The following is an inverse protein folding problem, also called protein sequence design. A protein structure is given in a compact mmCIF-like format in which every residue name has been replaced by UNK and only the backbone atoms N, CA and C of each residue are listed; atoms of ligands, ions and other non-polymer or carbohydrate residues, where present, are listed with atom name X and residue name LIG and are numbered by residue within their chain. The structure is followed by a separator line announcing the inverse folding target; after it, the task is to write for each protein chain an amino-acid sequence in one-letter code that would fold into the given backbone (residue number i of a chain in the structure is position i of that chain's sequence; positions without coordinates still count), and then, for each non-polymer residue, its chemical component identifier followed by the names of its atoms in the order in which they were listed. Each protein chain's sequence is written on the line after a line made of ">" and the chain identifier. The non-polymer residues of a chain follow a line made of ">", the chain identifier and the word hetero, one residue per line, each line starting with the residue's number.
data_IF_435409086018
#
_entry.id   IF_435409086018
#
_cell.length_a   1.000
_cell.length_b   1.000
_cell.length_c   1.000
_cell.angle_alpha   90.00
_cell.angle_beta   90.00
_cell.angle_gamma   90.00
#
_symmetry.space_group_name_H-M   'P 1'
#
loop_
_entity.id
_entity.type
_entity.pdbx_description
1 polymer ?
#
# COMPACT_ATOMS: atom_id res chain seq x y z
N UNK A 1 13.67 -17.82 5.49
CA UNK A 1 13.11 -17.52 3.92
C UNK A 1 14.01 -17.96 2.86
N UNK A 2 13.03 -18.03 1.75
CA UNK A 2 13.69 -18.22 0.10
C UNK A 2 13.22 -17.39 -0.57
N UNK A 3 14.64 -16.34 -1.23
CA UNK A 3 14.34 -15.48 -2.56
C UNK A 3 13.37 -16.87 -3.39
N UNK A 4 12.39 -16.25 -4.22
CA UNK A 4 11.19 -16.75 -5.15
C UNK A 4 11.58 -16.45 -6.33
N UNK A 5 11.68 -14.41 -6.56
CA UNK A 5 11.51 -13.63 -7.48
C UNK A 5 11.91 -12.39 -7.75
N UNK A 6 12.17 -11.92 -8.30
CA UNK A 6 12.47 -10.49 -8.22
C UNK A 6 11.89 -9.70 -9.69
N UNK A 7 10.66 -8.93 -9.55
CA UNK A 7 10.36 -8.53 -10.56
C UNK A 7 11.04 -6.79 -10.65
N UNK A 8 10.95 -6.31 -11.46
CA UNK A 8 10.94 -4.80 -12.35
C UNK A 8 10.30 -3.84 -12.01
N UNK A 9 9.94 -2.89 -11.20
CA UNK A 9 8.81 -2.30 -10.84
C UNK A 9 9.12 -0.97 -10.00
N UNK A 10 8.90 0.50 -10.43
CA UNK A 10 8.90 1.72 -9.90
C UNK A 10 9.04 1.80 -8.23
N UNK A 11 7.59 0.61 -7.94
CA UNK A 11 6.38 1.08 -6.77
C UNK A 11 5.93 -0.13 -6.59
N UNK A 12 5.84 -1.19 -5.55
CA UNK A 12 4.79 -1.67 -4.72
C UNK A 12 3.48 -1.25 -4.44
N UNK A 13 2.56 -0.85 -5.43
CA UNK A 13 1.51 -0.24 -5.31
C UNK A 13 0.43 -1.06 -4.27
N UNK A 14 0.19 -2.37 -4.71
CA UNK A 14 -0.87 -3.11 -3.57
C UNK A 14 -0.07 -4.34 -3.85
N UNK A 15 -0.61 -5.21 -2.63
CA UNK A 15 -0.85 -6.76 -2.15
C UNK A 15 -2.00 -6.59 -1.53
N UNK A 16 -2.97 -8.07 -2.58
CA UNK A 16 -4.03 -8.76 -1.69
C UNK A 16 -3.42 -10.38 -2.37
N UNK A 17 -3.62 -11.05 -0.62
CA UNK A 17 -3.42 -12.43 -1.16
C UNK A 17 -2.55 -13.00 -2.35
N UNK A 18 -3.26 -13.33 -3.29
CA UNK A 18 -2.60 -13.79 -4.50
C UNK A 18 -2.41 -12.48 -5.87
N UNK A 19 -2.71 -11.67 -5.52
CA UNK A 19 -2.18 -10.42 -6.50
C UNK A 19 -1.67 -9.09 -5.62
N UNK A 20 -0.80 -8.59 -6.75
CA UNK A 20 0.21 -8.02 -6.41
C UNK A 20 0.05 -7.10 -8.14
N UNK A 21 -0.32 -5.58 -7.13
CA UNK A 21 -0.59 -4.24 -8.39
C UNK A 21 1.02 -3.58 -8.21
N UNK A 22 1.50 -3.41 -9.30
CA UNK A 22 3.16 -2.71 -9.24
C UNK A 22 2.77 -1.34 -10.10
N UNK A 23 3.57 -0.43 -9.95
CA UNK A 23 3.63 0.50 -11.24
C UNK A 23 5.05 0.14 -12.09
N UNK A 24 5.34 0.26 -12.89
CA UNK A 24 6.08 0.36 -13.88
C UNK A 24 7.07 1.65 -14.26
N UNK A 25 6.17 2.34 -14.41
CA UNK A 25 6.21 3.84 -14.72
C UNK A 25 5.62 4.69 -15.78
N UNK A 26 5.13 3.71 -16.21
CA UNK A 26 4.28 3.86 -17.55
C UNK A 26 2.60 3.21 -17.13
N UNK A 27 2.38 2.47 -16.30
CA UNK A 27 1.57 1.27 -16.81
C UNK A 27 1.49 0.82 -15.04
N UNK A 28 0.17 0.88 -14.93
CA UNK A 28 0.00 -0.32 -13.51
C UNK A 28 -0.38 -1.64 -14.32
N UNK A 29 0.35 -2.40 -13.92
CA UNK A 29 0.03 -3.85 -13.81
C UNK A 29 -0.50 -5.01 -12.59
N UNK A 30 -0.93 -5.77 -13.11
CA UNK A 30 -1.45 -6.88 -11.85
C UNK A 30 -0.93 -7.93 -12.34
N UNK A 31 -0.25 -8.45 -11.13
CA UNK A 31 0.29 -10.05 -11.55
C UNK A 31 -0.47 -10.96 -10.10
N UNK A 32 -0.59 -12.00 -11.36
CA UNK A 32 -1.35 -13.49 -10.18
C UNK A 32 0.17 -14.21 -9.70
N UNK A 33 -0.40 -14.87 -8.47
CA UNK A 33 0.65 -16.02 -7.83
C UNK A 33 0.14 -17.31 -7.79
N UNK A 34 1.07 -18.08 -8.97
CA UNK A 34 0.80 -19.03 -9.29
C UNK A 34 2.32 -19.92 -9.31
N UNK A 35 2.10 -21.34 -8.65
CA UNK A 35 2.73 -22.30 -8.02
C UNK A 35 4.19 -21.52 -7.08
N UNK A 36 3.98 -20.22 -6.48
CA UNK A 36 4.67 -19.45 -5.31
C UNK A 36 5.24 -18.46 -6.54
N UNK A 37 5.89 -18.63 -7.71
CA UNK A 37 5.83 -16.79 -8.41
C UNK A 37 4.20 -15.97 -9.04
N UNK A 38 4.93 -14.53 -9.00
CA UNK A 38 4.14 -13.69 -9.59
C UNK A 38 4.22 -13.91 -11.60
N UNK A 39 3.05 -13.91 -12.10
CA UNK A 39 2.42 -13.47 -13.49
C UNK A 39 2.21 -12.56 -14.07
N UNK A 40 2.52 -11.97 -14.76
CA UNK A 40 1.57 -10.82 -14.91
C UNK A 40 0.32 -11.57 -16.18
N UNK A 41 -0.57 -10.94 -15.65
CA UNK A 41 -1.74 -11.13 -16.15
C UNK A 41 -1.78 -10.20 -17.60
N UNK A 42 -1.33 -9.92 -17.64
CA UNK A 42 -1.01 -8.98 -19.71
C UNK A 42 -2.82 -7.87 -19.44
N UNK A 43 -2.88 -7.33 -17.81
CA UNK A 43 -3.52 -6.45 -17.64
C UNK A 43 -3.08 -5.18 -17.15
N UNK A 44 -3.10 -4.12 -18.16
CA UNK A 44 -2.40 -2.75 -17.69
C UNK A 44 -3.24 -1.68 -18.20
N UNK A 45 -3.42 -0.61 -16.82
CA UNK A 45 -4.04 0.95 -17.27
C UNK A 45 -2.83 1.77 -17.16
N UNK A 46 -2.87 2.33 -18.58
CA UNK A 46 -1.85 3.19 -18.87
C UNK A 46 -1.89 4.50 -18.00
N UNK A 47 -0.76 5.16 -17.55
CA UNK A 47 -0.93 6.26 -16.40
C UNK A 47 0.02 7.17 -17.07
N UNK A 48 1.17 6.98 -18.39
CA UNK A 48 2.20 7.64 -18.58
C UNK A 48 1.60 9.49 -18.72
N UNK A 49 0.51 10.23 -18.85
CA UNK A 49 0.14 11.22 -19.23
C UNK A 49 -0.22 11.50 -17.30
N UNK A 50 -0.09 10.42 -16.34
CA UNK A 50 -0.58 10.81 -14.86
C UNK A 50 0.50 11.35 -14.05
N UNK A 51 0.52 13.11 -13.55
CA UNK A 51 1.74 13.57 -13.01
C UNK A 51 1.91 12.76 -11.58
N UNK A 52 0.39 12.13 -11.00
CA UNK A 52 0.32 11.74 -9.41
C UNK A 52 -0.08 10.42 -9.63
N UNK A 53 0.91 9.60 -8.83
CA UNK A 53 -0.25 8.26 -8.19
C UNK A 53 -1.58 8.05 -8.42
N UNK A 54 -2.23 7.55 -8.92
CA UNK A 54 -3.89 7.34 -8.68
C UNK A 54 -4.43 6.81 -7.42
N UNK A 55 -5.43 6.95 -6.91
CA UNK A 55 -6.27 5.99 -5.71
C UNK A 55 -6.21 4.69 -6.71
N UNK A 56 -6.23 3.72 -6.21
CA UNK A 56 -6.27 2.19 -6.22
C UNK A 56 -7.29 1.76 -5.34
N UNK A 57 -7.40 0.25 -5.66
CA UNK A 57 -7.99 -0.66 -4.69
C UNK A 57 -7.80 -1.88 -5.49
N UNK A 58 -7.23 -2.87 -4.30
CA UNK A 58 -7.12 -4.47 -5.18
C UNK A 58 -7.52 -5.21 -4.53
N UNK A 59 -8.26 -6.68 -5.09
CA UNK A 59 -8.86 -7.60 -4.69
C UNK A 59 -8.22 -8.93 -5.01
N UNK A 60 -8.44 -10.12 -5.03
CA UNK A 60 -8.10 -11.15 -5.72
C UNK A 60 -8.94 -11.33 -7.28
N UNK A 61 -10.25 -11.25 -7.14
CA UNK A 61 -11.13 -10.89 -8.45
C UNK A 61 -10.77 -9.40 -8.89
N UNK A 62 -10.57 -8.52 -8.62
CA UNK A 62 -10.74 -7.08 -9.00
C UNK A 62 -9.77 -5.95 -8.77
N UNK A 63 -9.29 -5.48 -9.68
CA UNK A 63 -8.65 -4.42 -9.62
C UNK A 63 -9.25 -2.36 -9.99
N UNK A 64 -8.95 -1.69 -9.32
CA UNK A 64 -9.61 -0.43 -9.35
C UNK A 64 -9.09 0.51 -9.42
N UNK A 65 -8.66 1.58 -10.71
CA UNK A 65 -8.04 2.97 -10.53
C UNK A 65 -8.41 4.38 -10.92
N UNK A 66 -8.65 4.73 -10.67
CA UNK A 66 -9.44 6.03 -11.05
C UNK A 66 -8.63 6.46 -11.69
N UNK A 67 -9.05 6.96 -12.57
CA UNK A 67 -9.31 7.69 -14.17
C UNK A 67 -8.87 9.21 -13.49
N UNK A 68 -7.60 9.63 -13.74
CA UNK A 68 -7.26 11.25 -13.43
C UNK A 68 -7.29 11.94 -15.14
N UNK A 69 -7.92 11.47 -16.12
CA UNK A 69 -8.07 12.27 -17.09
C UNK A 69 -9.23 12.28 -17.08
N UNK A 70 -10.05 11.81 -16.66
CA UNK A 70 -12.07 11.34 -16.84
C UNK A 70 -12.15 11.33 -15.19
N UNK A 71 -12.07 12.73 -14.17
CA UNK A 71 -12.34 12.87 -12.94
C UNK A 71 -13.36 12.25 -12.44
N UNK A 72 -14.70 11.74 -13.03
CA UNK A 72 -16.09 11.32 -12.69
C UNK A 72 -15.90 9.74 -12.71
N UNK A 73 -14.47 8.62 -13.62
CA UNK A 73 -14.35 7.41 -13.59
C UNK A 73 -13.38 6.49 -12.99
N UNK A 74 -14.22 5.35 -12.75
CA UNK A 74 -13.31 4.35 -12.00
C UNK A 74 -12.60 3.24 -12.90
N UNK A 75 -11.36 2.93 -13.61
CA UNK A 75 -11.44 2.17 -14.70
C UNK A 75 -11.40 0.66 -13.61
N UNK A 76 -11.98 -0.06 -13.99
CA UNK A 76 -12.03 -1.56 -13.30
C UNK A 76 -12.07 -2.54 -14.23
N UNK A 77 -10.77 -3.46 -13.52
CA UNK A 77 -10.20 -4.65 -14.39
C UNK A 77 -11.20 -5.82 -13.53
N UNK A 78 -11.29 -6.76 -14.53
CA UNK A 78 -11.57 -8.26 -13.66
C UNK A 78 -10.57 -9.04 -14.18
N UNK A 79 -10.35 -9.54 -12.96
CA UNK A 79 -9.22 -10.08 -13.56
C UNK A 79 -9.39 -11.66 -13.18
N UNK A 80 -10.37 -12.03 -13.06
CA UNK A 80 -11.53 -13.41 -13.37
C UNK A 80 -11.06 -13.94 -14.91
N UNK A 81 -11.89 -12.87 -15.45
CA UNK A 81 -12.72 -12.87 -16.69
C UNK A 81 -11.54 -12.10 -17.67
N UNK A 82 -10.47 -11.47 -17.31
CA UNK A 82 -9.38 -10.54 -18.37
C UNK A 82 -10.24 -9.71 -18.60
N UNK A 83 -10.96 -8.75 -18.25
CA UNK A 83 -11.98 -7.78 -19.28
C UNK A 83 -11.61 -6.30 -17.96
N UNK A 84 -12.01 -5.22 -18.99
CA UNK A 84 -11.91 -4.09 -18.29
C UNK A 84 -13.14 -3.45 -18.50
N UNK A 85 -14.02 -2.57 -17.66
CA UNK A 85 -15.16 -1.89 -17.35
C UNK A 85 -14.72 -0.96 -16.55
N UNK A 86 -15.92 0.38 -16.74
CA UNK A 86 -15.97 1.50 -16.11
C UNK A 86 -17.18 1.56 -15.25
N UNK A 87 -16.86 1.91 -13.83
CA UNK A 87 -18.03 2.84 -13.25
C UNK A 87 -17.42 4.06 -13.36
N UNK A 88 -18.86 5.22 -14.16
CA UNK A 88 -18.94 6.26 -14.00
C UNK A 88 -19.58 6.70 -12.74
N UNK A 89 -19.10 7.42 -12.17
CA UNK A 89 -19.54 8.19 -10.77
C UNK A 89 -20.48 9.44 -11.19
N UNK A 90 -21.33 9.46 -10.33
CA UNK A 90 -22.67 10.68 -10.68
C UNK A 90 -22.44 11.91 -11.06
N UNK A 91 -21.43 12.34 -10.96
CA UNK A 91 -20.67 13.55 -11.34
C UNK A 91 -19.00 14.01 -11.56
N UNK A 92 -18.88 14.83 -11.77
CA UNK A 92 -16.97 14.89 -11.18
C UNK A 92 -17.12 15.38 -9.98
N UNK A 93 -16.44 14.44 -9.44
CA UNK A 93 -16.17 14.13 -7.86
C UNK A 93 -14.28 14.03 -7.61
N UNK A 94 -14.04 14.43 -6.13
CA UNK A 94 -12.61 14.33 -6.10
C UNK A 94 -12.65 13.07 -5.21
N UNK A 95 -12.24 11.99 -5.47
CA UNK A 95 -12.21 10.61 -4.93
C UNK A 95 -10.62 10.80 -4.14
N UNK A 96 -11.12 10.02 -3.12
CA UNK A 96 -10.53 10.25 -1.44
C UNK A 96 -9.72 9.47 -0.75
N UNK A 97 -10.51 7.78 -1.14
CA UNK A 97 -10.35 6.55 -0.95
C UNK A 97 -11.05 5.72 -1.72
N UNK A 98 -10.27 4.51 -2.30
CA UNK A 98 -11.03 3.29 -2.81
C UNK A 98 -10.82 1.76 -1.86
N UNK A 99 -11.49 1.25 -1.67
CA UNK A 99 -11.29 0.06 -1.44
C UNK A 99 -12.57 -0.82 -2.13
N UNK A 100 -11.78 -2.42 -2.27
CA UNK A 100 -12.41 -3.31 -2.60
C UNK A 100 -12.68 -4.26 -1.40
N UNK A 101 -13.77 -4.93 -1.20
CA UNK A 101 -14.26 -6.03 -0.35
C UNK A 101 -15.10 -6.73 -0.75
N UNK A 102 -15.14 -8.15 -0.78
CA UNK A 102 -16.04 -9.15 -1.33
C UNK A 102 -16.22 -8.21 -3.24
N UNK A 103 -17.79 -8.30 -3.06
CA UNK A 103 -17.34 -8.01 -4.82
C UNK A 103 -17.84 -6.72 -4.80
N UNK A 104 -18.03 -5.33 -3.51
CA UNK A 104 -18.39 -4.38 -3.72
C UNK A 104 -16.79 -3.38 -3.55
N UNK A 105 -17.04 -2.71 -4.73
CA UNK A 105 -15.86 -1.38 -4.78
C UNK A 105 -16.80 -0.47 -3.92
N UNK A 106 -15.92 0.37 -3.10
CA UNK A 106 -16.52 1.21 -2.29
C UNK A 106 -15.81 2.37 -2.26
N UNK A 107 -16.20 3.67 -2.98
CA UNK A 107 -15.54 4.78 -3.77
C UNK A 107 -15.98 5.99 -2.36
N UNK A 108 -15.06 6.40 -2.21
CA UNK A 108 -15.20 7.76 -0.51
C UNK A 108 -14.85 8.90 -1.81
N UNK A 109 -15.60 9.77 -2.02
CA UNK A 109 -15.68 10.84 -2.70
C UNK A 109 -15.72 12.26 -1.77
N UNK A 110 -15.61 13.50 -2.34
CA UNK A 110 -15.84 14.85 -1.40
C UNK A 110 -15.89 15.79 -2.67
N UNK A 111 -17.25 16.17 -2.67
CA UNK A 111 -17.73 17.64 -3.79
C UNK A 111 -18.12 18.47 -2.75
N UNK A 112 -17.77 19.95 -2.77
CA UNK A 112 -17.98 20.80 -1.95
C UNK A 112 -17.84 20.82 -0.48
N UNK A 113 -18.97 20.55 0.26
CA UNK A 113 -18.63 20.34 1.83
C UNK A 113 -19.44 19.08 2.04
N UNK A 114 -19.79 18.30 1.35
CA UNK A 114 -20.59 16.89 1.40
C UNK A 114 -19.13 15.74 1.05
N UNK A 115 -19.13 14.87 1.95
CA UNK A 115 -18.37 13.71 1.58
C UNK A 115 -19.79 12.41 1.74
N UNK A 116 -19.20 11.73 0.66
CA UNK A 116 -20.14 10.46 0.14
C UNK A 116 -18.83 9.36 -0.10
N UNK A 117 -19.73 7.97 0.55
CA UNK A 117 -18.82 6.81 0.28
C UNK A 117 -20.40 5.98 -0.96
N UNK A 118 -19.79 5.90 -2.05
CA UNK A 118 -20.55 5.38 -3.51
C UNK A 118 -20.22 4.20 -3.01
N UNK A 119 -20.82 3.14 -3.20
CA UNK A 119 -21.37 1.88 -3.54
C UNK A 119 -21.68 0.98 -4.75
N UNK A 120 -20.43 0.15 -5.30
CA UNK A 120 -20.61 -0.35 -6.67
C UNK A 120 -20.54 -1.67 -6.28
N UNK A 121 -21.32 -2.63 -7.17
CA UNK A 121 -21.60 -4.05 -7.45
C UNK A 121 -21.00 -4.20 -8.44
N UNK A 122 -19.77 -4.72 -8.34
CA UNK A 122 -18.43 -5.48 -9.48
C UNK A 122 -18.37 -6.82 -10.39
N UNK A 123 -20.09 -7.26 -9.69
CA UNK A 123 -20.35 -8.35 -10.26
C UNK A 123 -21.65 -8.08 -11.61
N UNK A 124 -22.70 -7.22 -10.98
CA UNK A 124 -23.59 -6.69 -11.39
C UNK A 124 -23.32 -5.57 -11.94
N UNK A 125 -22.43 -4.86 -12.08
CA UNK A 125 -21.87 -3.31 -12.57
C UNK A 125 -22.84 -2.59 -11.90
N UNK A 126 -23.68 -2.37 -11.10
CA UNK A 126 -24.50 -1.23 -10.77
C UNK A 126 -23.98 -0.40 -9.11
N UNK A 127 -24.62 0.67 -9.40
CA UNK A 127 -24.48 1.60 -8.14
C UNK A 127 -25.10 1.40 -7.20
N UNK A 128 -25.07 0.74 -6.12
CA UNK A 128 -25.90 1.05 -5.00
C UNK A 128 -26.22 2.22 -3.84
N UNK A 129 -26.98 2.05 -2.86
CA UNK A 129 -27.17 3.06 -2.23
C UNK A 129 -26.00 3.71 -1.88
N UNK A 130 -25.77 4.67 -1.85
CA UNK A 130 -24.70 5.55 -1.20
C UNK A 130 -24.74 6.03 0.18
N UNK A 131 -23.49 6.26 1.01
CA UNK A 131 -23.63 6.47 2.56
C UNK A 131 -23.04 7.86 2.21
N UNK A 132 -23.81 8.85 3.18
CA UNK A 132 -23.39 10.23 3.29
C UNK A 132 -22.20 9.99 4.89
N UNK A 133 -20.86 9.85 4.57
CA UNK A 133 -19.99 10.07 5.26
C UNK A 133 -20.24 11.44 6.59
N UNK A 134 -20.00 12.05 5.89
CA UNK A 134 -20.91 13.74 6.72
C UNK A 134 -20.68 14.86 5.88
N UNK A 135 -21.51 15.72 6.25
CA UNK A 135 -21.61 16.75 5.76
C UNK A 135 -20.57 18.08 6.10
N UNK A 136 -20.64 19.33 5.53
CA UNK A 136 -19.92 20.62 6.50
C UNK A 136 -18.32 20.36 6.17
N UNK A 137 -17.98 19.94 5.30
CA UNK A 137 -15.96 19.06 5.60
C UNK A 137 -15.60 20.34 4.81
N UNK A 138 -15.30 21.06 5.73
CA UNK A 138 -13.40 21.53 4.65
C UNK A 138 -12.18 20.39 4.81
N UNK A 139 -12.48 20.34 3.01
CA UNK A 139 -11.30 18.68 3.05
C UNK A 139 -9.69 19.29 2.90
N UNK A 140 -9.41 20.52 2.81
CA UNK A 140 -7.81 20.68 3.09
C UNK A 140 -7.14 20.14 4.05
N UNK A 141 -7.72 19.97 5.21
CA UNK A 141 -7.08 19.77 6.31
C UNK A 141 -7.45 18.46 7.00
N UNK A 142 -8.08 17.83 6.17
CA UNK A 142 -8.81 16.44 6.61
C UNK A 142 -8.33 15.26 5.80
N UNK A 143 -8.27 13.76 6.39
CA UNK A 143 -7.93 12.85 6.13
C UNK A 143 -9.02 11.84 6.55
N UNK A 144 -9.44 11.06 5.29
CA UNK A 144 -10.07 10.09 6.06
C UNK A 144 -9.45 8.55 6.15
N UNK A 145 -9.31 7.97 6.89
CA UNK A 145 -8.79 6.42 6.89
C UNK A 145 -10.50 5.39 6.55
N UNK A 146 -10.58 5.32 5.71
CA UNK A 146 -11.20 4.15 5.38
C UNK A 146 -11.05 2.55 5.24
N UNK A 147 -11.48 1.71 5.71
CA UNK A 147 -11.10 0.01 5.80
C UNK A 147 -12.62 -0.54 5.91
N UNK A 148 -12.66 -1.80 5.13
CA UNK A 148 -13.99 -2.69 4.89
C UNK A 148 -13.68 -3.83 5.05
N UNK A 149 -14.55 -5.02 5.47
CA UNK A 149 -14.41 -5.97 5.23
C UNK A 149 -16.18 -6.73 4.49
N UNK A 150 -15.92 -7.44 4.79
CA UNK A 150 -17.28 -8.35 3.79
C UNK A 150 -19.05 -7.97 4.74
N UNK A 151 -18.68 -7.47 5.83
CA UNK A 151 -19.35 -7.10 7.04
C UNK A 151 -19.56 -5.88 7.71
N UNK A 152 -18.66 -5.07 7.39
CA UNK A 152 -18.43 -3.66 8.30
C UNK A 152 -17.64 -2.63 6.88
N UNK A 153 -18.00 -1.79 7.37
CA UNK A 153 -17.63 -0.24 6.50
C UNK A 153 -16.95 0.40 8.14
N UNK A 154 -15.72 0.69 7.73
CA UNK A 154 -14.88 1.19 9.25
C UNK A 154 -14.18 2.78 8.53
N UNK A 155 -14.88 3.82 9.22
CA UNK A 155 -13.87 4.73 8.49
C UNK A 155 -13.50 6.15 9.96
N UNK A 156 -12.63 6.50 10.03
CA UNK A 156 -12.88 7.80 10.83
C UNK A 156 -12.11 9.19 10.11
N UNK A 157 -12.19 9.95 10.76
CA UNK A 157 -11.91 11.43 9.95
C UNK A 157 -10.57 12.18 10.68
N UNK A 158 -9.28 12.03 10.56
CA UNK A 158 -8.26 12.65 11.47
C UNK A 158 -8.13 14.23 10.72
N UNK A 159 -8.58 15.12 11.33
CA UNK A 159 -8.14 16.60 10.86
C UNK A 159 -6.33 16.88 11.68
N UNK A 160 -6.11 18.29 11.27
CA UNK A 160 -4.74 18.86 11.41
C UNK A 160 -5.40 20.42 12.36
N UNK A 161 -4.97 21.15 13.22
CA UNK A 161 -5.00 22.00 13.04
C UNK A 161 -6.65 22.61 13.92
N UNK A 162 -6.65 23.74 13.76
CA UNK A 162 -8.52 24.22 14.76
C UNK A 162 -9.74 23.96 14.85
N UNK A 163 -9.33 22.78 13.71
CA UNK A 163 -10.99 21.89 13.08
C UNK A 163 -10.76 20.45 13.89
N UNK A 164 -10.14 21.02 15.07
CA UNK A 164 -10.06 19.49 16.03
C UNK A 164 -11.54 18.99 16.59
N UNK A 165 -12.53 19.91 16.55
CA UNK A 165 -14.00 19.21 16.70
C UNK A 165 -14.57 18.57 15.88
N UNK A 166 -13.89 18.13 14.43
CA UNK A 166 -14.45 17.56 13.27
C UNK A 166 -13.65 16.14 13.66
N UNK A 167 -12.76 16.05 14.54
CA UNK A 167 -12.08 15.09 14.56
C UNK A 167 -12.66 13.70 15.20
N UNK A 168 -12.69 12.67 15.37
CA UNK A 168 -12.23 11.91 16.89
C UNK A 168 -13.24 10.66 16.74
N UNK A 169 -13.55 10.40 15.68
CA UNK A 169 -14.96 9.22 15.77
C UNK A 169 -14.87 7.66 14.94
N UNK A 170 -14.76 6.75 15.73
CA UNK A 170 -14.26 5.75 14.27
C UNK A 170 -16.05 5.22 14.41
N UNK A 171 -16.07 5.55 13.48
CA UNK A 171 -17.40 4.51 12.97
C UNK A 171 -17.55 3.64 12.46
N UNK A 172 -18.65 2.91 13.07
CA UNK A 172 -18.76 1.09 12.32
C UNK A 172 -20.19 1.45 11.34
N UNK A 173 -19.96 1.17 10.60
CA UNK A 173 -21.50 0.73 9.64
C UNK A 173 -21.63 -0.64 9.68
N UNK A 174 -22.74 -1.82 9.05
CA UNK A 174 -22.37 -2.50 8.74
C UNK A 174 -22.70 -2.86 6.92
N UNK A 175 -22.79 -3.80 6.30
CA UNK A 175 -22.36 -3.73 4.89
C UNK A 175 -23.21 -3.12 3.94
N UNK A 176 -24.62 -3.11 4.52
CA UNK A 176 -25.41 -2.50 3.72
C UNK A 176 -25.62 -0.64 4.14
N UNK A 177 -24.61 -0.39 5.03
CA UNK A 177 -24.36 1.49 5.15
C UNK A 177 -24.71 1.57 6.60
N UNK A 178 -25.41 0.88 7.44
CA UNK A 178 -26.14 1.41 8.51
C UNK A 178 -25.62 1.24 10.28
N UNK A 179 -25.88 2.36 10.62
CA UNK A 179 -24.80 2.70 11.78
C UNK A 179 -25.16 1.15 12.67
N UNK A 180 -23.82 0.97 13.03
CA UNK A 180 -23.11 -0.39 13.95
C UNK A 180 -23.58 0.05 15.55
N UNK A 181 -22.21 1.45 15.07
CA UNK A 181 -21.52 1.49 16.56
C UNK A 181 -20.43 2.69 16.26
N UNK A 182 -20.59 3.81 17.10
CA UNK A 182 -19.64 4.59 17.25
C UNK A 182 -18.60 4.54 18.31
N UNK A 183 -17.33 3.96 18.17
CA UNK A 183 -16.35 3.93 19.35
C UNK A 183 -15.97 5.67 19.50
N UNK A 184 -16.17 6.15 20.54
CA UNK A 184 -15.74 7.24 21.19
C UNK A 184 -14.71 6.39 22.38
N UNK A 185 -13.37 6.99 22.19
CA UNK A 185 -12.10 6.75 22.93
C UNK A 185 -12.40 7.55 24.40
N UNK A 186 -12.35 6.92 25.72
CA UNK A 186 -12.74 7.87 26.63
C UNK A 186 -12.10 8.92 27.60
N UNK A 187 -13.15 10.13 27.20
CA UNK A 187 -13.13 11.40 27.90
C UNK A 187 -11.88 12.31 27.66
N UNK A 188 -10.98 11.77 26.49
CA UNK A 188 -9.74 12.90 26.26
C UNK A 188 -10.64 13.09 24.75
N UNK A 189 -10.89 14.56 24.03
CA UNK A 189 -11.15 14.83 23.09
C UNK A 189 -9.99 14.99 22.13
N UNK A 190 -8.62 14.60 22.11
CA UNK A 190 -7.67 14.47 21.49
C UNK A 190 -6.97 12.85 21.14
N UNK A 191 -7.54 12.10 21.73
CA UNK A 191 -6.84 11.03 21.65
C UNK A 191 -7.37 10.22 20.23
N UNK A 192 -8.34 10.31 19.42
CA UNK A 192 -8.46 9.96 17.92
C UNK A 192 -8.28 10.71 16.89
N UNK A 193 -7.61 11.86 17.50
CA UNK A 193 -6.82 12.74 16.20
C UNK A 193 -5.51 12.50 16.21
N UNK A 194 -4.77 11.54 17.49
CA UNK A 194 -3.80 10.50 17.06
C UNK A 194 -3.83 9.25 16.61
N UNK A 195 -5.06 9.07 15.88
CA UNK A 195 -5.85 7.04 15.45
C UNK A 195 -4.29 7.24 14.47
N UNK A 196 -3.51 6.51 14.85
CA UNK A 196 -2.39 5.57 13.95
C UNK A 196 -2.70 5.10 13.02
N UNK A 197 -3.59 3.96 13.52
CA UNK A 197 -3.99 2.79 11.92
C UNK A 197 -5.19 2.29 12.30
N UNK A 198 -6.39 1.79 11.36
CA UNK A 198 -7.13 1.18 11.57
C UNK A 198 -7.05 -0.18 10.65
N UNK A 199 -7.27 -1.41 11.22
CA UNK A 199 -7.71 -2.73 10.51
C UNK A 199 -8.92 -3.26 10.49
N UNK A 200 -9.47 -3.75 9.69
CA UNK A 200 -10.58 -4.40 9.69
C UNK A 200 -10.43 -5.81 9.37
N UNK A 201 -11.12 -6.79 9.74
CA UNK A 201 -10.75 -8.22 9.49
C UNK A 201 -12.21 -9.30 10.04
N UNK A 202 -13.08 -9.71 8.97
CA UNK A 202 -14.19 -9.87 8.86
C UNK A 202 -15.14 -9.43 9.86
N UNK A 203 -15.20 -9.64 11.36
CA UNK A 203 -16.31 -9.11 12.40
C UNK A 203 -15.42 -8.28 13.48
N UNK A 204 -13.94 -8.28 12.99
CA UNK A 204 -12.97 -7.25 14.00
C UNK A 204 -12.97 -6.12 13.54
N UNK A 205 -13.12 -5.29 14.53
CA UNK A 205 -11.96 -3.73 13.96
C UNK A 205 -10.92 -3.61 15.16
N UNK A 206 -9.87 -3.36 14.63
CA UNK A 206 -8.65 -2.95 15.10
C UNK A 206 -7.77 -2.13 15.35
N UNK A 207 -7.77 -1.12 16.00
CA UNK A 207 -7.25 -0.01 16.30
C UNK A 207 -5.97 0.41 17.28
N UNK A 208 -4.96 1.55 16.55
CA UNK A 208 -4.12 1.96 17.71
C UNK A 208 -3.94 3.09 17.60
N UNK A 209 -3.48 4.33 18.42
CA UNK A 209 -3.24 5.54 18.98
C UNK A 209 -2.03 5.79 18.42
N UNK A 210 -1.41 6.83 18.04
CA UNK A 210 0.52 7.18 18.05
C UNK A 210 0.92 7.10 19.28
N UNK A 211 0.07 7.88 20.71
CA UNK A 211 0.67 7.77 21.98
C UNK A 211 0.29 6.65 22.88
N UNK A 212 -0.37 5.69 22.26
CA UNK A 212 -0.80 4.90 22.88
C UNK A 212 -0.07 3.30 22.53
N UNK A 213 0.58 3.12 23.97
CA UNK A 213 1.51 1.50 23.95
C UNK A 213 0.15 0.46 24.23
N UNK A 214 -1.24 0.52 23.39
CA UNK A 214 -2.31 -0.02 23.54
C UNK A 214 -2.55 -0.23 21.88
N UNK A 215 -3.79 -2.01 22.29
CA UNK A 215 -4.05 -2.01 20.61
C UNK A 215 -5.79 -2.30 21.50
N UNK A 216 -6.54 -1.32 20.91
CA UNK A 216 -7.74 -2.05 20.71
C UNK A 216 -9.01 -2.71 19.98
N UNK A 217 -9.27 -3.52 20.31
CA UNK A 217 -10.29 -4.98 19.52
C UNK A 217 -11.61 -4.90 19.65
N UNK A 218 -12.71 -4.64 19.00
CA UNK A 218 -14.02 -4.47 19.13
C UNK A 218 -14.23 -5.39 18.12
N UNK A 219 -15.43 -6.17 18.42
CA UNK A 219 -16.27 -6.91 17.47
C UNK A 219 -17.65 -6.86 17.28
N UNK A 220 -18.18 -7.55 16.08
CA UNK A 220 -19.84 -7.09 15.69
C UNK A 220 -20.48 -8.01 16.35
N UNK A 221 -20.08 -9.05 16.84
CA UNK A 221 -20.92 -10.18 17.74
C UNK A 221 -21.72 -9.67 18.85
N UNK A 222 -20.70 -8.80 19.50
CA UNK A 222 -21.43 -7.81 20.69
C UNK A 222 -21.41 -6.46 20.68
N UNK A 223 -22.26 -5.95 19.78
CA UNK A 223 -21.67 -4.44 18.77
C UNK A 223 -21.98 -3.50 20.32
N UNK A 224 -22.74 -3.24 21.24
CA UNK A 224 -23.06 -2.70 22.56
C UNK A 224 -21.63 -3.10 23.53
N UNK A 225 -20.82 -3.82 23.33
CA UNK A 225 -19.67 -3.86 24.35
C UNK A 225 -19.04 -3.15 23.88
N UNK A 226 -17.75 -2.38 25.16
CA UNK A 226 -17.03 -2.00 24.45
C UNK A 226 -15.43 -2.63 24.05
N UNK A 227 -14.54 -2.03 23.17
CA UNK A 227 -13.79 -2.37 22.86
C UNK A 227 -12.62 -3.04 23.99
N UNK A 228 -12.41 -4.00 23.73
CA UNK A 228 -10.48 -4.79 24.66
C UNK A 228 -9.56 -4.49 24.11
N UNK A 229 -8.85 -3.48 25.24
CA UNK A 229 -7.89 -3.33 25.18
C UNK A 229 -6.52 -3.90 25.97
N UNK A 230 -5.72 -4.42 24.59
CA UNK A 230 -4.24 -4.84 25.01
C UNK A 230 -3.32 -3.65 25.24
N UNK A 231 -2.92 -3.47 26.50
CA UNK A 231 -1.47 -2.86 26.63
C UNK A 231 -0.53 -3.83 26.68
N UNK A 232 0.64 -2.71 26.97
CA UNK A 232 2.07 -3.22 26.56
C UNK A 232 2.75 -3.76 25.47
N UNK A 233 2.38 -2.89 24.65
CA UNK A 233 3.02 -3.09 23.41
C UNK A 233 3.48 -1.82 22.68
N UNK A 234 5.09 -1.79 22.19
CA UNK A 234 5.10 -0.90 20.71
C UNK A 234 4.48 -1.54 19.84
N UNK A 235 3.57 -0.67 19.84
CA UNK A 235 2.33 -1.00 18.80
C UNK A 235 3.00 0.18 17.46
N UNK A 236 4.53 -0.16 17.29
CA UNK A 236 5.23 0.73 16.22
C UNK A 236 4.83 0.61 14.71
N UNK A 237 4.52 -0.72 14.13
CA UNK A 237 4.00 -0.44 12.35
C UNK A 237 2.72 -0.84 12.25
N UNK A 238 2.71 -1.26 10.97
CA UNK A 238 1.40 -1.70 10.40
C UNK A 238 0.78 -2.94 10.46
N UNK A 239 -0.50 -2.97 10.83
CA UNK A 239 -1.16 -4.49 10.95
C UNK A 239 -0.97 -5.22 9.60
N UNK A 240 -0.97 -6.31 9.70
CA UNK A 240 -1.20 -7.43 8.27
C UNK A 240 -2.28 -8.06 8.73
N UNK A 241 -3.17 -8.58 8.03
CA UNK A 241 -4.57 -9.65 8.39
C UNK A 241 -3.54 -10.94 7.53
N UNK A 242 -3.53 -12.27 8.50
CA UNK A 242 -2.96 -13.21 8.11
C UNK A 242 -3.87 -14.00 7.96
N UNK A 243 -4.72 -14.12 8.95
CA UNK A 243 -6.05 -15.04 9.02
C UNK A 243 -7.17 -14.58 9.33
N UNK A 244 -7.97 -15.06 8.94
CA UNK A 244 -9.97 -14.98 9.86
C UNK A 244 -9.70 -14.16 11.38
N UNK A 245 -8.75 -14.61 11.97
CA UNK A 245 -8.58 -14.36 13.39
C UNK A 245 -7.47 -14.03 13.86
N UNK A 246 -6.45 -13.97 13.00
CA UNK A 246 -4.84 -13.68 13.50
C UNK A 246 -4.11 -12.13 12.60
N UNK A 247 -3.73 -11.38 13.41
CA UNK A 247 -2.85 -10.44 12.72
C UNK A 247 -1.26 -10.43 13.12
N UNK A 248 -0.96 -9.91 12.15
CA UNK A 248 1.00 -9.49 12.33
C UNK A 248 0.91 -8.28 12.35
N UNK A 249 1.51 -7.90 13.64
CA UNK A 249 1.95 -6.36 14.10
C UNK A 249 2.96 -5.89 13.77
N UNK A 250 4.02 -6.17 12.48
CA UNK A 250 5.45 -5.44 12.22
C UNK A 250 5.77 -4.56 12.95
N UNK A 251 6.98 -4.59 13.16
CA UNK A 251 8.02 -3.53 13.64
C UNK A 251 9.19 -3.69 12.85
N UNK A 252 10.63 -2.93 13.01
CA UNK A 252 11.72 -2.74 12.65
C UNK A 252 12.43 -4.00 12.81
N UNK A 253 12.52 -4.26 13.65
CA UNK A 253 13.78 -5.55 14.10
C UNK A 253 12.81 -7.24 13.86
N UNK A 254 11.60 -6.35 14.48
CA UNK A 254 10.72 -7.89 14.85
C UNK A 254 8.65 -8.34 14.43
N UNK A 255 8.47 -9.08 14.84
CA UNK A 255 6.54 -8.89 14.46
C UNK A 255 6.21 -9.69 15.90
N UNK A 256 4.89 -9.46 15.73
CA UNK A 256 3.58 -9.56 17.03
C UNK A 256 2.46 -10.55 16.30
N UNK A 257 2.35 -11.48 17.01
CA UNK A 257 1.43 -12.08 16.32
C UNK A 257 0.24 -11.64 17.57
N UNK A 258 -1.23 -11.52 17.31
CA UNK A 258 -2.23 -11.49 17.97
C UNK A 258 -3.58 -11.90 17.44
N UNK A 259 -4.03 -12.77 18.34
CA UNK A 259 -5.47 -13.92 17.98
C UNK A 259 -6.66 -12.50 18.71
N UNK A 260 -6.97 -12.36 17.80
CA UNK A 260 -8.08 -11.65 17.82
C UNK A 260 -9.61 -12.03 18.30
N UNK A 261 -10.03 -13.43 18.76
CA UNK A 261 -10.68 -13.90 19.18
C UNK A 261 -10.45 -14.07 20.99
N UNK A 262 -9.49 -14.53 21.13
CA UNK A 262 -8.90 -14.33 22.44
C UNK A 262 -8.43 -13.19 23.22
N UNK A 263 -8.66 -12.38 22.09
CA UNK A 263 -7.70 -10.79 22.41
C UNK A 263 -6.23 -11.49 23.47
N UNK A 264 -5.17 -11.50 22.86
CA UNK A 264 -4.34 -11.78 23.71
C UNK A 264 -2.41 -11.73 22.62
N UNK A 265 -2.06 -11.52 22.94
CA UNK A 265 -0.49 -11.40 22.42
C UNK A 265 -0.12 -13.52 22.17
N UNK A 266 0.27 -13.82 21.34
CA UNK A 266 0.21 -15.01 20.73
C UNK A 266 1.91 -15.48 21.43
N UNK A 267 2.52 -14.44 20.22
CA UNK A 267 4.19 -14.58 20.14
C UNK A 267 4.91 -13.41 19.00
N UNK A 268 6.25 -13.30 19.67
CA UNK A 268 6.96 -12.52 18.83
C UNK A 268 7.91 -13.04 18.39
N UNK A 269 8.23 -12.71 16.80
CA UNK A 269 9.45 -13.13 15.92
C UNK A 269 10.46 -12.03 15.71
N UNK A 270 11.27 -12.42 16.63
CA UNK A 270 12.59 -11.15 16.01
C UNK A 270 13.31 -11.64 14.73
N UNK A 271 13.22 -10.67 13.57
CA UNK A 271 14.19 -10.72 12.16
C UNK A 271 15.47 -10.84 12.88
N UNK A 272 16.56 -10.59 14.02
CA UNK A 272 17.90 -10.30 14.07
C UNK A 272 18.76 -9.31 13.49
N UNK A 273 19.54 -9.32 13.27
CA UNK A 273 20.60 -8.49 12.62
C UNK A 273 20.21 -8.04 11.12
N UNK A 274 19.71 -8.74 10.01
CA UNK A 274 19.07 -8.38 9.24
C UNK A 274 18.68 -6.98 8.61
N UNK A 275 18.02 -6.35 9.39
CA UNK A 275 17.65 -5.00 9.35
C UNK A 275 17.99 -4.21 9.54
N UNK A 276 19.89 -4.54 10.37
CA UNK A 276 20.27 -3.33 10.84
C UNK A 276 21.34 -2.69 9.82
N UNK A 277 21.43 -3.01 9.14
CA UNK A 277 23.10 -2.59 8.02
C UNK A 277 21.91 -2.27 6.61
N UNK A 278 20.53 -1.96 6.60
CA UNK A 278 20.10 -1.50 5.67
C UNK A 278 19.57 -0.03 6.30
N UNK A 279 21.13 1.32 6.14
CA UNK A 279 21.06 2.16 6.91
C UNK A 279 19.89 3.10 5.83
N UNK A 280 19.39 2.91 4.33
CA UNK A 280 18.55 3.59 3.38
C UNK A 280 17.47 2.85 3.45
N UNK A 281 16.37 3.93 3.41
CA UNK A 281 15.06 3.81 3.51
C UNK A 281 14.20 1.85 4.24
N UNK A 282 13.35 2.65 4.93
CA UNK A 282 12.34 1.20 4.83
C UNK A 282 12.05 0.08 3.78
N UNK A 283 12.20 -0.82 3.76
CA UNK A 283 11.54 -1.41 2.41
C UNK A 283 9.95 -1.43 3.26
N UNK A 284 8.88 -1.06 1.40
CA UNK A 284 8.05 -1.68 1.97
C UNK A 284 7.78 -2.63 1.72
N UNK A 285 7.52 -3.01 3.05
CA UNK A 285 7.14 -4.72 3.69
C UNK A 285 5.11 -4.62 2.83
N UNK A 286 4.87 -5.41 2.20
CA UNK A 286 3.70 -6.27 2.18
C UNK A 286 3.88 -7.77 2.49
N UNK A 287 2.63 -8.59 2.91
CA UNK A 287 2.52 -9.77 3.78
C UNK A 287 1.26 -10.50 3.24
N UNK A 288 1.19 -11.26 2.97
CA UNK A 288 0.51 -12.62 2.81
C UNK A 288 0.50 -13.73 3.68
N UNK A 289 -0.49 -14.82 3.41
CA UNK A 289 -0.82 -15.75 4.31
C UNK A 289 0.79 -16.72 4.05
N UNK A 290 1.50 -16.40 3.56
CA UNK A 290 2.94 -17.43 2.67
C UNK A 290 3.91 -16.52 2.58
N UNK A 291 4.09 -15.45 1.91
CA UNK A 291 4.97 -14.88 1.50
C UNK A 291 5.25 -12.76 1.97
N UNK A 292 5.99 -12.74 1.92
CA UNK A 292 7.01 -11.38 2.30
C UNK A 292 7.32 -10.86 0.90
N UNK A 293 6.79 -9.73 0.72
CA UNK A 293 7.07 -9.11 -0.52
C UNK A 293 7.95 -7.73 -0.04
N UNK A 294 9.51 -7.42 -0.37
CA UNK A 294 10.07 -5.80 -0.24
C UNK A 294 10.77 -5.42 -1.77
N UNK A 295 10.13 -3.99 -1.22
CA UNK A 295 10.22 -3.03 -2.46
C UNK A 295 11.92 -2.84 -1.99
N UNK A 296 12.88 -2.44 -3.06
CA UNK A 296 14.39 -2.53 -2.48
C UNK A 296 15.01 -1.68 -3.80
N UNK A 297 15.86 -0.12 -4.08
CA UNK A 297 16.61 0.18 -4.58
C UNK A 297 17.74 -0.12 -4.90
N UNK A 298 18.01 -0.75 -5.54
CA UNK A 298 19.19 -1.14 -6.29
C UNK A 298 20.12 -0.32 -7.20
N UNK A 299 21.25 -0.08 -6.89
CA UNK A 299 22.76 0.37 -8.01
C UNK A 299 22.18 -0.29 -9.15
N UNK A 300 22.56 -0.51 -10.20
CA UNK A 300 22.95 -0.84 -11.36
C UNK A 300 24.40 0.06 -12.19
N UNK A 301 25.67 -1.45 -11.56
CA UNK A 301 26.58 -0.61 -12.17
C UNK A 301 27.00 -0.79 -13.35
N UNK A 302 26.28 -0.15 -15.06
CA UNK A 302 26.22 -0.38 -16.59
C UNK A 302 27.67 0.03 -17.05
N UNK A 303 28.70 0.09 -16.06
CA UNK A 303 30.33 -0.06 -16.69
C UNK A 303 30.28 -1.47 -17.63
N UNK A 304 30.24 -2.84 -17.27
CA UNK A 304 30.66 -4.05 -17.64
C UNK A 304 30.90 -4.25 -19.28
N UNK A 305 29.61 -4.21 -19.50
CA UNK A 305 29.26 -4.85 -21.12
C UNK A 305 30.30 -4.09 -22.20
N UNK A 306 30.80 -2.89 -21.97
CA UNK A 306 31.37 -1.97 -23.23
C UNK A 306 32.74 -2.64 -23.14
N UNK A 307 33.58 -3.66 -22.36
CA UNK A 307 35.26 -4.05 -22.70
C UNK A 307 35.30 -5.31 -23.72
N UNK A 308 34.00 -6.04 -23.68
CA UNK A 308 34.35 -7.23 -24.41
C UNK A 308 34.65 -7.65 -26.07
N UNK A 309 34.06 -5.97 -26.91
CA UNK A 309 34.12 -5.77 -27.79
C UNK A 309 35.25 -4.74 -28.68
N UNK A 310 36.87 -4.40 -27.77
CA UNK A 310 37.67 -3.85 -28.89
C UNK A 310 38.80 -4.40 -28.46
N UNK A 311 39.67 -5.24 -29.81
CA UNK A 311 40.97 -5.21 -29.54
C UNK A 311 41.61 -6.19 -28.77
N UNK A 312 42.33 -7.60 -29.10
CA UNK A 312 42.63 -8.22 -30.44
C UNK A 312 43.09 -6.94 -31.17
N UNK A 313 44.29 -6.33 -31.46
CA UNK A 313 45.21 -6.39 -31.92
C UNK A 313 46.43 -5.59 -31.14
N UNK A 314 47.93 -6.30 -31.76
CA UNK A 314 49.13 -6.15 -30.73
C UNK A 314 49.76 -5.27 -31.33
N UNK A 315 51.21 -4.46 -31.49
CA UNK A 315 51.79 -3.46 -31.00
C UNK A 315 52.69 -2.95 -32.67
N UNK A 316 53.29 -1.61 -32.34
CA UNK A 316 54.27 -1.59 -32.29
C UNK A 316 54.91 -0.18 -33.02
N UNK A 317 56.18 0.65 -32.27
CA UNK A 317 56.94 1.54 -32.21
C UNK A 317 56.75 3.13 -32.00
N UNK A 318 58.27 3.58 -31.30
CA UNK A 318 58.39 4.66 -30.94
C UNK A 318 58.38 5.91 -31.80
N UNK A 319 58.00 6.52 -30.72
CA UNK A 319 59.84 7.64 -30.54
C UNK A 319 59.15 9.48 -29.65
N UNK A 320 60.41 9.88 -29.45
CA UNK A 320 60.10 11.10 -28.10
C UNK A 320 61.36 12.42 -28.76
N UNK A 321 61.48 13.55 -28.57
CA UNK A 321 60.97 14.46 -27.54
C UNK A 321 60.06 16.11 -27.31
N UNK A 322 59.73 16.24 -26.55
CA UNK A 322 59.95 18.04 -25.78
C UNK A 322 59.83 18.79 -26.42
N UNK A 323 59.06 20.10 -25.90
CA UNK A 323 59.04 21.03 -25.95
C UNK A 323 58.17 22.64 -25.89
N UNK A 324 57.89 23.79 -25.41
CA UNK A 324 57.26 24.77 -25.03
C UNK A 324 55.86 25.34 -25.42
N UNK A 325 55.42 25.75 -24.62
CA UNK A 325 54.59 26.90 -24.18
C UNK A 325 53.59 27.34 -24.79
N UNK A 326 52.27 27.45 -24.05
CA UNK A 326 51.19 28.37 -24.64
C UNK A 326 49.79 28.29 -25.46
N UNK A 327 49.13 28.67 -25.01
CA UNK A 327 47.66 29.14 -24.67
C UNK A 327 46.51 28.43 -25.00
N UNK A 328 45.45 28.16 -24.41
CA UNK A 328 43.84 28.35 -24.42
C UNK A 328 43.31 27.85 -25.79
N UNK A 329 42.72 26.84 -25.96
CA UNK A 329 40.80 26.91 -25.39
C UNK A 329 40.06 25.10 -24.79
N UNK A 330 39.63 25.26 -23.88
CA UNK A 330 38.39 25.14 -23.49
C UNK A 330 38.25 23.71 -23.87
N UNK A 331 38.96 22.86 -23.67
CA UNK A 331 38.44 21.06 -23.13
C UNK A 331 37.40 21.22 -21.08
N UNK A 332 35.91 21.56 -21.34
CA UNK A 332 35.59 21.38 -19.96
C UNK A 332 35.55 19.80 -20.13
N UNK A 333 36.56 18.74 -19.04
CA UNK A 333 36.74 17.60 -18.80
C UNK A 333 35.16 17.35 -18.32
N UNK A 334 34.06 16.62 -19.28
CA UNK A 334 33.08 16.20 -19.03
C UNK A 334 33.80 14.83 -18.09
N UNK A 335 33.76 14.96 -17.19
CA UNK A 335 34.00 13.57 -16.09
C UNK A 335 32.15 13.30 -16.34
N UNK A 336 32.26 12.20 -17.35
CA UNK A 336 30.96 11.15 -17.37
C UNK A 336 30.57 10.78 -15.99
N UNK A 337 30.10 11.57 -15.06
CA UNK A 337 29.84 10.78 -13.86
C UNK A 337 28.60 9.76 -14.37
N UNK A 338 29.41 8.49 -14.39
CA UNK A 338 28.76 7.12 -14.48
C UNK A 338 27.41 7.67 -13.25
N UNK A 339 25.99 7.88 -14.17
CA UNK A 339 24.68 7.76 -13.41
C UNK A 339 24.72 6.42 -12.93
N UNK A 340 25.04 6.01 -11.91
CA UNK A 340 24.73 4.57 -11.73
C UNK A 340 23.09 5.07 -11.68
N UNK A 341 22.49 4.16 -12.64
CA UNK A 341 20.62 4.01 -12.10
C UNK A 341 20.21 3.27 -11.15
N UNK A 342 19.34 4.05 -10.61
CA UNK A 342 18.49 3.39 -9.02
C UNK A 342 17.55 2.46 -9.89
N UNK A 343 17.67 1.32 -10.01
CA UNK A 343 16.31 0.59 -10.30
C UNK A 343 15.78 0.05 -9.12
N UNK A 344 14.38 0.55 -9.16
CA UNK A 344 13.52 -0.43 -8.09
C UNK A 344 13.58 -1.62 -8.66
N UNK A 345 13.74 -2.91 -7.66
CA UNK A 345 13.60 -4.07 -7.62
C UNK A 345 12.73 -4.39 -6.69
N UNK A 346 12.04 -5.34 -6.85
CA UNK A 346 10.40 -5.68 -5.84
C UNK A 346 11.13 -7.29 -5.90
N UNK A 347 11.54 -7.99 -4.53
CA UNK A 347 12.14 -9.06 -3.94
C UNK A 347 10.58 -9.46 -2.92
N UNK A 348 10.46 -10.92 -3.36
CA UNK A 348 9.55 -12.02 -3.00
C UNK A 348 10.23 -13.33 -2.30
N UNK A 349 9.63 -13.04 -1.23
CA UNK A 349 10.27 -14.02 -0.62
C UNK A 349 9.36 -15.39 0.01
N UNK A 350 9.57 -16.53 -0.22
CA UNK A 350 8.59 -17.29 0.59
C UNK A 350 9.15 -17.96 1.98
N UNK A 351 7.98 -17.64 2.86
CA UNK A 351 8.37 -18.36 4.57
C UNK A 351 7.71 -19.69 4.94
N UNK A 352 7.33 -20.13 3.97
CA UNK A 352 6.76 -21.51 4.11
C UNK A 352 8.35 -22.29 4.25
N UNK A 353 9.10 -22.37 4.51
CA UNK A 353 10.40 -22.82 4.40
C UNK A 353 10.82 -24.38 4.95
N UNK A 354 10.91 -25.18 3.69
CA UNK A 354 10.87 -27.22 4.07
C UNK A 354 10.63 -27.37 5.64
N UNK A 355 8.87 -27.44 5.65
CA UNK A 355 8.22 -27.87 6.75
C UNK A 355 8.10 -29.63 6.17
N UNK A 356 8.86 -30.19 5.91
CA UNK A 356 8.94 -31.98 5.80
C UNK A 356 10.36 -32.26 6.14
N UNK A 357 10.69 -33.21 6.84
CA UNK A 357 9.65 -33.74 7.69
C UNK A 357 8.48 -33.41 8.19
#
# INVERSE_FOLDING_TARGET
>A
PILVQQIPARVCVQLCESKLLIDDGQNYKVYDLQLGQYHDLLLSVDHSSWNHCPITALSNEFCAVVDRDITSNVIILDLVRLEQFYCTLPQPVYVISMRISAKTLYIAWVQDSDSVLERFDLENRVLLNNVVLRKDITYRYTKLKLKTSPKLIVYAWVTKGAQRKLSGRLTILNENGELVKIILHSNSSDLLLNLRWICVNEEYVVFSCFDSIELSIWNNRRPNDDPKTLSQLHVGGKPHVISKSLILLMNHDFCTIVDLRKAVYLRSIDFGRATKESSFNYPLISINQCFIVLCQYCRVDTGKEKQKMVSDRSPDDEDIPMFFERQRNITTSKVKTESSELISVMTVYDFRGRSIP
#
